data_IF_771911457253
#
_entry.id   IF_771911457253
#
_cell.length_a   1.000
_cell.length_b   1.000
_cell.length_c   1.000
_cell.angle_alpha   90.00
_cell.angle_beta   90.00
_cell.angle_gamma   90.00
#
_symmetry.space_group_name_H-M   'P 1'
#
loop_
_entity.id
_entity.type
_entity.pdbx_description
1 polymer ?
#
# COMPACT_ATOMS: atom_id res chain seq x y z
N UNK A 1 14.93 -10.15 -2.36
CA UNK A 1 13.80 -9.47 -1.72
C UNK A 1 13.85 -8.04 -2.54
N UNK A 2 12.81 -7.82 -3.41
CA UNK A 2 13.21 -6.58 -4.32
C UNK A 2 11.75 -5.61 -4.09
N UNK A 3 12.76 -4.33 -4.19
CA UNK A 3 11.44 -2.69 -3.95
C UNK A 3 11.33 -2.36 -4.68
N UNK A 4 10.32 -1.70 -5.07
CA UNK A 4 10.36 -0.81 -6.19
C UNK A 4 10.53 0.61 -5.55
N UNK A 5 10.86 1.69 -6.16
CA UNK A 5 10.43 3.31 -5.71
C UNK A 5 9.55 3.78 -6.94
N UNK A 6 8.81 4.77 -6.39
CA UNK A 6 7.94 5.72 -7.28
C UNK A 6 7.80 6.78 -6.62
N UNK A 7 8.16 8.06 -7.54
CA UNK A 7 8.71 8.99 -6.96
C UNK A 7 7.73 9.67 -7.96
N UNK A 8 6.81 10.56 -7.38
CA UNK A 8 6.16 11.37 -8.03
C UNK A 8 5.31 12.70 -8.11
N UNK A 9 4.69 13.98 -8.42
CA UNK A 9 3.79 14.76 -7.81
C UNK A 9 2.49 14.14 -6.77
N UNK A 10 2.30 14.69 -5.89
CA UNK A 10 1.40 14.13 -4.92
C UNK A 10 0.29 14.25 -5.77
N UNK A 11 -0.47 13.42 -5.62
CA UNK A 11 -1.83 13.36 -6.49
C UNK A 11 -2.93 13.54 -5.88
N UNK A 12 -3.76 14.49 -6.34
CA UNK A 12 -5.17 15.03 -5.17
C UNK A 12 -6.02 14.43 -5.59
N UNK A 13 -6.97 13.88 -4.43
CA UNK A 13 -8.00 12.91 -4.09
C UNK A 13 -9.11 12.82 -5.18
N UNK A 14 -9.40 14.26 -5.55
CA UNK A 14 -10.40 14.01 -6.58
C UNK A 14 -10.13 13.87 -7.87
N UNK A 15 -8.75 13.38 -8.38
CA UNK A 15 -8.11 12.99 -9.45
C UNK A 15 -7.95 11.49 -9.89
N UNK A 16 -7.59 11.10 -8.53
CA UNK A 16 -6.97 10.08 -8.69
C UNK A 16 -7.50 8.76 -7.76
N UNK A 17 -7.44 7.66 -8.22
CA UNK A 17 -7.51 6.74 -7.22
C UNK A 17 -6.45 6.76 -5.62
N UNK A 18 -5.42 7.11 -6.47
CA UNK A 18 -3.75 6.56 -5.79
C UNK A 18 -3.28 8.22 -4.90
N UNK A 19 -4.21 8.78 -4.30
CA UNK A 19 -4.18 10.33 -3.41
C UNK A 19 -3.13 9.53 -2.00
N UNK A 20 -2.24 10.57 -1.94
CA UNK A 20 -1.45 9.95 -0.44
C UNK A 20 -2.60 10.46 0.92
N UNK A 21 -2.94 9.40 1.48
CA UNK A 21 -3.59 9.41 3.01
C UNK A 21 -2.19 9.37 3.89
N UNK A 22 -2.80 10.06 5.28
CA UNK A 22 -2.04 9.85 6.44
C UNK A 22 -2.70 9.71 7.27
N UNK A 23 -2.44 8.43 8.35
CA UNK A 23 -2.79 7.88 9.27
C UNK A 23 -2.01 8.44 10.52
N UNK A 24 -2.55 9.78 11.06
CA UNK A 24 -1.85 9.97 12.45
C UNK A 24 -2.11 9.55 13.69
N UNK A 25 -0.10 9.85 14.55
CA UNK A 25 0.19 9.43 15.30
C UNK A 25 -0.57 9.47 16.62
N UNK A 26 -0.41 8.45 17.67
CA UNK A 26 -1.33 8.05 18.95
C UNK A 26 -2.99 7.69 18.43
N UNK A 27 -2.80 7.07 17.19
CA UNK A 27 -4.01 6.22 16.74
C UNK A 27 -3.48 4.99 15.95
N UNK A 28 -4.02 4.23 16.22
CA UNK A 28 -3.96 3.11 15.23
C UNK A 28 -2.51 1.93 16.12
N UNK A 29 -2.49 2.22 17.53
CA UNK A 29 -0.84 2.04 17.89
C UNK A 29 -0.27 2.79 16.98
N UNK A 30 0.13 3.55 16.44
CA UNK A 30 1.13 4.33 15.80
C UNK A 30 2.41 5.16 16.37
N UNK A 31 3.71 4.50 15.99
CA UNK A 31 4.85 5.39 16.67
C UNK A 31 4.93 6.51 16.45
N UNK A 32 4.52 6.98 14.71
CA UNK A 32 4.54 7.81 13.94
C UNK A 32 3.79 8.05 12.74
N UNK A 33 3.29 9.18 11.71
CA UNK A 33 2.58 9.27 11.20
C UNK A 33 3.10 8.38 9.82
N UNK A 34 1.98 7.74 9.72
CA UNK A 34 1.88 6.18 8.52
C UNK A 34 1.24 7.25 7.04
N UNK A 35 2.28 7.82 5.96
CA UNK A 35 1.86 8.19 5.01
C UNK A 35 1.82 7.01 4.02
N UNK A 36 0.71 6.98 3.13
CA UNK A 36 0.59 5.94 2.08
C UNK A 36 -0.80 6.33 1.28
N UNK A 37 -1.06 4.99 0.01
CA UNK A 37 -1.21 5.26 -1.34
C UNK A 37 -2.68 5.27 -0.34
N UNK A 38 -4.10 5.48 -0.75
CA UNK A 38 -4.86 5.69 -0.20
C UNK A 38 -5.65 3.88 -0.94
N UNK A 39 -4.85 3.54 -1.65
CA UNK A 39 -5.21 1.97 -2.08
C UNK A 39 -4.09 1.09 -1.29
N UNK A 40 -3.68 1.66 -0.70
CA UNK A 40 -2.75 0.89 0.82
C UNK A 40 -3.36 -0.23 1.64
N UNK A 41 -3.38 -1.35 1.63
CA UNK A 41 -3.95 -2.06 2.66
C UNK A 41 -3.49 -1.85 3.45
N UNK A 42 -4.20 -1.79 5.38
CA UNK A 42 -4.01 -2.07 6.41
C UNK A 42 -4.41 -3.00 6.98
N UNK A 43 -3.93 -3.86 8.14
CA UNK A 43 -5.08 -4.91 8.69
C UNK A 43 -5.22 -4.31 10.31
N UNK A 44 -6.31 -4.60 10.69
CA UNK A 44 -7.17 -4.66 11.80
C UNK A 44 -7.75 -5.27 12.02
N UNK A 45 -7.95 -5.58 13.66
CA UNK A 45 -9.05 -6.09 13.95
C UNK A 45 -10.43 -5.60 13.66
N UNK A 46 -11.20 -6.15 13.36
CA UNK A 46 -12.62 -5.66 13.04
C UNK A 46 -13.30 -6.26 14.33
N UNK A 47 -13.81 -5.32 15.16
CA UNK A 47 -15.04 -5.75 16.45
C UNK A 47 -15.94 -6.33 15.64
N UNK A 48 -17.10 -5.61 14.63
CA UNK A 48 -17.84 -6.44 13.69
C UNK A 48 -17.91 -7.47 12.86
N UNK A 49 -16.88 -7.40 12.91
CA UNK A 49 -16.65 -9.08 12.38
C UNK A 49 -16.08 -10.41 13.32
N UNK A 50 -16.45 -10.34 14.35
CA UNK A 50 -15.87 -11.30 15.50
C UNK A 50 -14.16 -11.17 16.17
N UNK A 51 -14.18 -9.67 15.84
CA UNK A 51 -12.66 -9.70 16.16
C UNK A 51 -11.61 -10.05 15.01
N UNK A 52 -12.10 -10.64 13.79
CA UNK A 52 -11.16 -11.11 13.13
C UNK A 52 -10.18 -10.63 12.62
N UNK A 53 -9.00 -10.13 11.94
CA UNK A 53 -7.73 -9.56 10.91
C UNK A 53 -8.56 -9.40 9.80
N UNK A 54 -8.91 -7.75 9.36
CA UNK A 54 -9.69 -7.48 8.38
C UNK A 54 -8.87 -6.15 7.80
N UNK A 55 -8.66 -6.81 6.02
CA UNK A 55 -7.52 -6.01 5.49
C UNK A 55 -8.73 -4.82 4.74
N UNK A 56 -8.20 -3.49 5.44
CA UNK A 56 -9.01 -2.26 4.77
C UNK A 56 -7.95 -1.61 4.15
N UNK A 57 -8.71 -0.74 3.02
CA UNK A 57 -7.56 0.74 2.17
C UNK A 57 -7.87 1.23 3.16
N UNK A 58 -6.77 2.69 2.43
CA UNK A 58 -6.57 3.80 3.48
C UNK A 58 -7.54 4.13 2.98
N UNK A 59 -7.84 4.48 1.92
CA UNK A 59 -9.14 5.20 1.27
C UNK A 59 -10.86 4.87 1.96
N UNK A 60 -10.80 3.97 2.89
CA UNK A 60 -11.84 3.72 3.53
C UNK A 60 -11.84 4.67 4.56
N UNK A 61 -10.86 4.50 5.27
CA UNK A 61 -11.28 5.10 6.49
C UNK A 61 -11.05 6.44 6.06
N UNK A 62 -10.22 7.27 5.03
CA UNK A 62 -10.91 8.86 4.56
C UNK A 62 -11.96 8.53 4.21
N UNK A 63 -12.92 7.79 3.69
CA UNK A 63 -14.63 7.67 3.59
C UNK A 63 -15.41 8.00 4.77
N UNK A 64 -14.70 7.09 5.57
CA UNK A 64 -15.91 6.78 6.94
C UNK A 64 -15.78 6.98 8.18
N UNK A 65 -14.45 7.53 8.37
CA UNK A 65 -14.30 7.84 10.09
C UNK A 65 -13.69 9.02 9.75
N UNK A 66 -13.21 9.68 8.51
CA UNK A 66 -12.14 10.68 8.47
C UNK A 66 -11.65 11.27 10.03
N UNK A 67 -11.01 12.69 10.05
CA UNK A 67 -9.97 13.41 11.47
C UNK A 67 -8.76 12.87 11.07
N UNK A 68 -8.45 11.44 11.73
CA UNK A 68 -7.76 10.77 11.91
C UNK A 68 -6.72 10.43 10.99
N UNK A 69 -7.49 9.80 9.96
CA UNK A 69 -6.93 9.48 8.37
C UNK A 69 -7.46 10.08 7.38
N UNK A 70 -6.76 11.52 6.75
CA UNK A 70 -6.79 11.94 5.80
C UNK A 70 -6.00 12.35 4.85
N UNK A 71 -6.46 13.24 3.51
CA UNK A 71 -5.55 13.12 2.89
C UNK A 71 -4.53 13.85 2.63
N UNK A 72 -3.50 14.19 2.30
CA UNK A 72 -2.72 14.77 2.41
C UNK A 72 -2.60 16.13 1.04
N UNK A 73 -2.99 17.30 1.97
CA UNK A 73 -3.62 18.25 0.98
C UNK A 73 -2.24 19.60 0.81
N UNK A 74 -1.70 19.98 0.20
CA UNK A 74 -0.65 20.99 -0.10
C UNK A 74 1.13 19.76 -0.02
N UNK A 75 0.80 18.80 -0.36
CA UNK A 75 1.93 17.74 -0.66
C UNK A 75 2.49 18.21 -2.50
N UNK A 76 3.36 18.47 -2.15
CA UNK A 76 4.31 18.49 -4.13
C UNK A 76 4.49 17.45 -4.29
N UNK A 77 5.16 16.54 -3.65
CA UNK A 77 6.06 15.37 -4.15
C UNK A 77 5.88 14.52 -3.26
N UNK A 78 5.44 13.13 -3.71
CA UNK A 78 5.61 12.21 -2.68
C UNK A 78 6.54 10.68 -3.63
N UNK A 79 6.71 9.91 -2.12
CA UNK A 79 7.85 8.65 -2.93
C UNK A 79 7.37 7.72 -2.42
N UNK A 80 6.85 6.21 -2.96
CA UNK A 80 6.31 5.25 -2.10
C UNK A 80 7.37 4.08 -2.69
N UNK A 81 7.69 3.71 -1.35
CA UNK A 81 8.04 1.81 -1.53
C UNK A 81 7.43 1.08 -1.65
N UNK A 82 7.22 0.41 -2.49
CA UNK A 82 6.35 -1.01 -2.66
C UNK A 82 7.99 -2.24 -2.80
N UNK A 83 7.38 -3.00 -1.03
CA UNK A 83 7.95 -4.32 -0.72
C UNK A 83 7.34 -5.16 -1.81
N UNK A 84 8.02 -5.90 -2.86
CA UNK A 84 7.30 -6.82 -3.79
C UNK A 84 7.85 -8.03 -3.40
N UNK A 85 6.93 -9.24 -3.00
CA UNK A 85 7.16 -10.23 -1.66
C UNK A 85 6.52 -11.96 -3.01
N UNK A 86 6.89 -13.03 -2.74
CA UNK A 86 6.99 -13.79 -3.67
C UNK A 86 5.34 -14.37 -3.23
N UNK A 87 4.96 -14.35 -2.56
CA UNK A 87 3.57 -14.36 -2.10
C UNK A 87 3.28 -13.12 -0.81
N UNK A 88 1.95 -13.10 -0.71
CA UNK A 88 1.04 -12.31 0.46
C UNK A 88 1.37 -12.38 1.68
N UNK A 89 2.06 -11.48 2.08
CA UNK A 89 2.42 -11.07 3.38
C UNK A 89 1.81 -9.74 4.42
N UNK A 90 2.26 -9.85 5.21
CA UNK A 90 1.93 -8.90 6.47
C UNK A 90 3.00 -8.24 7.15
N UNK A 91 3.32 -6.86 6.65
CA UNK A 91 4.70 -6.08 7.33
C UNK A 91 4.23 -4.93 8.51
N UNK A 92 5.19 -4.60 8.79
CA UNK A 92 4.83 -3.53 10.10
C UNK A 92 5.19 -2.44 9.47
N UNK A 93 4.07 -1.26 9.14
CA UNK A 93 4.73 0.01 8.89
C UNK A 93 4.55 0.76 10.02
N UNK A 94 5.37 1.78 11.07
CA UNK A 94 5.48 2.84 11.67
C UNK A 94 4.15 2.42 13.08
N UNK A 95 4.45 0.94 13.13
CA UNK A 95 3.77 0.22 14.20
C UNK A 95 2.51 -0.53 13.57
N UNK A 96 2.01 -0.08 12.66
CA UNK A 96 0.48 -0.83 11.91
C UNK A 96 0.95 -1.77 10.95
N UNK A 97 0.18 -2.64 11.06
CA UNK A 97 0.14 -4.37 10.18
C UNK A 97 -0.15 -4.03 9.29
N UNK A 98 0.76 -3.76 7.73
CA UNK A 98 -0.11 -3.96 6.33
C UNK A 98 0.06 -4.87 5.50
N UNK A 99 -0.32 -5.02 4.50
CA UNK A 99 -0.23 -5.85 3.46
C UNK A 99 0.84 -5.42 2.45
N UNK A 100 1.97 -6.22 2.19
CA UNK A 100 3.09 -6.06 1.07
C UNK A 100 2.08 -6.29 -0.32
N UNK A 101 2.82 -5.96 -1.17
CA UNK A 101 2.56 -5.22 -2.57
C UNK A 101 2.17 -7.19 -3.20
N UNK A 102 1.85 -7.86 -3.29
CA UNK A 102 1.14 -9.18 -4.12
C UNK A 102 0.72 -9.03 -5.54
N UNK A 103 1.37 -8.85 -6.28
CA UNK A 103 0.91 -9.13 -7.91
C UNK A 103 0.32 -10.54 -7.83
N UNK A 104 -1.13 -10.74 -7.68
CA UNK A 104 -1.30 -12.16 -8.35
C UNK A 104 -0.75 -12.66 -9.94
N UNK A 105 -0.86 -14.28 -10.35
CA UNK A 105 -0.72 -14.31 -11.35
C UNK A 105 -1.47 -13.28 -12.54
N UNK A 106 -2.51 -13.49 -12.54
CA UNK A 106 -3.44 -12.64 -13.10
C UNK A 106 -3.02 -11.30 -13.44
N UNK A 107 -3.02 -10.53 -12.73
CA UNK A 107 -2.32 -9.09 -12.29
C UNK A 107 -1.10 -8.71 -12.73
N UNK A 108 0.09 -9.36 -12.58
CA UNK A 108 1.19 -10.02 -13.17
C UNK A 108 1.08 -10.02 -14.73
N UNK A 109 0.38 -10.61 -15.64
CA UNK A 109 -0.08 -10.80 -16.65
C UNK A 109 -0.56 -9.58 -17.47
N UNK A 110 -1.44 -8.67 -16.47
CA UNK A 110 -2.16 -7.61 -17.23
C UNK A 110 -1.12 -6.65 -17.05
N UNK A 111 0.07 -5.88 -16.24
CA UNK A 111 0.44 -5.33 -16.11
C UNK A 111 1.28 -5.06 -17.75
N UNK A 112 1.81 -3.43 -18.31
CA UNK A 112 2.47 -3.92 -19.79
C UNK A 112 3.65 -4.23 -19.51
N UNK A 113 4.20 -4.74 -20.45
CA UNK A 113 5.65 -5.26 -20.75
C UNK A 113 6.95 -4.01 -20.03
N UNK A 114 6.42 -2.62 -20.37
CA UNK A 114 7.32 -1.50 -19.79
C UNK A 114 6.92 -1.31 -18.86
N UNK A 115 5.62 -1.54 -17.72
CA UNK A 115 5.71 -1.36 -16.66
C UNK A 115 6.01 -2.31 -15.87
N UNK A 116 5.92 -3.52 -16.50
CA UNK A 116 6.48 -5.04 -15.47
C UNK A 116 7.90 -4.73 -15.42
N UNK A 117 8.21 -4.55 -16.08
CA UNK A 117 10.08 -4.25 -16.26
C UNK A 117 10.20 -3.23 -15.12
N UNK A 118 9.77 -1.87 -15.23
CA UNK A 118 10.17 -0.94 -13.62
C UNK A 118 9.57 -1.62 -12.80
N UNK A 119 8.59 -2.19 -12.27
CA UNK A 119 7.99 -3.02 -11.25
C UNK A 119 8.80 -4.26 -10.64
N UNK A 120 9.13 -4.81 -11.55
CA UNK A 120 10.02 -6.07 -11.30
C UNK A 120 11.66 -6.23 -12.38
N UNK A 121 12.32 -5.79 -11.49
CA UNK A 121 14.08 -5.76 -12.41
C UNK A 121 13.99 -6.96 -12.63
N UNK A 122 14.77 -6.97 -14.30
CA UNK A 122 15.23 -8.04 -15.10
C UNK A 122 15.11 -9.59 -14.26
N UNK A 123 15.98 -9.53 -12.94
CA UNK A 123 15.77 -10.89 -11.64
C UNK A 123 14.78 -11.70 -11.78
N UNK A 124 13.38 -11.30 -11.58
CA UNK A 124 12.62 -11.84 -11.81
C UNK A 124 11.92 -13.19 -12.53
N UNK A 125 11.60 -11.99 -13.90
CA UNK A 125 11.58 -13.33 -14.74
C UNK A 125 12.51 -14.53 -15.01
N UNK A 126 13.26 -14.74 -14.35
CA UNK A 126 14.41 -15.49 -14.25
C UNK A 126 14.09 -16.41 -12.92
N UNK A 127 12.71 -16.24 -11.79
CA UNK A 127 12.26 -17.34 -10.87
C UNK A 127 11.09 -18.23 -11.59
N UNK A 128 11.66 -19.26 -12.59
CA UNK A 128 11.15 -20.04 -13.13
C UNK A 128 10.45 -20.69 -11.92
N UNK A 129 9.18 -21.64 -11.99
CA UNK A 129 8.57 -22.69 -10.95
C UNK A 129 9.66 -23.37 -11.19
N UNK A 130 10.48 -24.30 -10.07
CA UNK A 130 10.59 -25.63 -9.32
C UNK A 130 10.16 -25.97 -8.78
N UNK A 131 9.44 -27.23 -8.88
CA UNK A 131 8.52 -27.78 -8.04
C UNK A 131 6.97 -27.22 -7.79
#
# INVERSE_FOLDING_TARGET
>A
MDWQKSTGPCRPYSRSKFATAVFKTGHFGLEHDLIVSSQHGVLLQDPNNGGSDVLYRARYFVETIGGDVRIMRGCRRDTYFHILLDQHEVVFSNGMASASLYLGPIARQRISAPARRKMLPDHLDALRTTH
#
